data_IF_434240591754
#
_entry.id   IF_434240591754
#
_cell.length_a   1.000
_cell.length_b   1.000
_cell.length_c   1.000
_cell.angle_alpha   90.00
_cell.angle_beta   90.00
_cell.angle_gamma   90.00
#
_symmetry.space_group_name_H-M   'P 1'
#
loop_
_entity.id
_entity.type
_entity.pdbx_description
1 polymer ?
#
# COMPACT_ATOMS: atom_id res chain seq x y z
N UNK A 1 -22.05 -9.98 25.99
CA UNK A 1 -21.39 -8.88 25.14
C UNK A 1 -19.91 -8.75 25.07
N UNK A 2 -19.52 -8.06 26.15
CA UNK A 2 -18.20 -7.68 26.16
C UNK A 2 -16.97 -8.47 25.51
N UNK A 3 -17.41 -9.98 25.96
CA UNK A 3 -16.44 -10.56 25.50
C UNK A 3 -16.21 -11.60 23.82
N UNK A 4 -17.35 -10.71 22.91
CA UNK A 4 -17.49 -10.16 21.65
C UNK A 4 -16.68 -9.21 21.00
N UNK A 5 -16.96 -8.24 21.79
CA UNK A 5 -16.57 -6.70 21.77
C UNK A 5 -14.93 -7.22 21.72
N UNK A 6 -14.35 -7.80 23.01
CA UNK A 6 -12.92 -7.93 23.06
C UNK A 6 -12.24 -8.81 21.87
N UNK A 7 -13.23 -9.92 20.80
CA UNK A 7 -12.15 -11.00 20.49
C UNK A 7 -12.36 -9.73 18.92
N UNK A 8 -13.31 -9.05 18.36
CA UNK A 8 -13.34 -8.46 17.56
C UNK A 8 -12.81 -7.05 17.50
N UNK A 9 -12.28 -6.21 18.91
CA UNK A 9 -11.15 -5.61 19.13
C UNK A 9 -9.35 -6.10 19.07
N UNK A 10 -9.41 -7.58 19.15
CA UNK A 10 -8.25 -8.21 18.79
C UNK A 10 -7.85 -8.42 17.49
N UNK A 11 -8.93 -9.06 16.65
CA UNK A 11 -9.06 -9.16 15.29
C UNK A 11 -8.53 -7.75 14.65
N UNK A 12 -8.84 -6.31 15.13
CA UNK A 12 -9.32 -4.66 14.51
C UNK A 12 -7.46 -4.57 14.67
N UNK A 13 -7.01 -4.86 15.81
CA UNK A 13 -5.37 -4.35 16.68
C UNK A 13 -4.88 -5.22 15.89
N UNK A 14 -4.86 -6.82 15.41
CA UNK A 14 -4.19 -7.28 14.49
C UNK A 14 -4.03 -7.04 13.21
N UNK A 15 -5.29 -6.25 12.66
CA UNK A 15 -5.02 -5.76 11.13
C UNK A 15 -4.24 -4.36 11.03
N UNK A 16 -4.31 -3.81 12.15
CA UNK A 16 -3.44 -2.43 12.17
C UNK A 16 -2.01 -2.13 11.98
N UNK A 17 -1.56 -3.88 12.16
CA UNK A 17 -0.06 -3.86 12.83
C UNK A 17 0.85 -3.92 11.07
N UNK A 18 0.35 -4.23 9.82
CA UNK A 18 0.17 -4.07 8.56
C UNK A 18 0.50 -2.87 7.60
N UNK A 19 0.89 -2.22 7.48
CA UNK A 19 1.19 -0.75 6.86
C UNK A 19 2.68 -0.71 6.00
N UNK A 20 2.31 -0.37 4.82
CA UNK A 20 3.70 0.26 4.32
C UNK A 20 4.12 1.32 5.33
N UNK A 21 5.87 1.87 4.79
CA UNK A 21 6.11 2.73 6.19
C UNK A 21 6.08 4.06 5.61
N UNK A 22 5.88 4.88 6.23
CA UNK A 22 5.87 6.38 6.08
C UNK A 22 7.32 6.81 6.86
N UNK A 23 8.39 7.49 6.31
CA UNK A 23 9.14 8.15 7.18
C UNK A 23 9.23 9.54 6.70
N UNK A 24 9.72 10.60 7.34
CA UNK A 24 10.35 11.74 7.10
C UNK A 24 11.91 11.96 6.97
N UNK A 25 12.31 12.49 5.80
CA UNK A 25 13.72 12.54 5.97
C UNK A 25 14.33 13.52 6.52
N UNK A 26 14.89 13.24 7.66
CA UNK A 26 15.72 14.43 8.50
C UNK A 26 17.07 14.98 8.14
N UNK A 27 18.14 14.11 7.93
CA UNK A 27 19.13 14.59 7.34
C UNK A 27 19.77 13.65 6.27
N UNK A 28 20.16 14.55 5.24
CA UNK A 28 21.03 14.12 4.33
C UNK A 28 22.14 13.54 4.78
N UNK A 29 23.19 12.03 4.78
CA UNK A 29 24.50 12.18 5.72
C UNK A 29 25.31 12.06 3.83
N UNK A 30 24.89 11.48 2.94
CA UNK A 30 25.33 10.95 1.39
C UNK A 30 24.39 11.32 0.33
N UNK A 31 24.83 11.30 -0.87
CA UNK A 31 24.21 11.23 -2.04
C UNK A 31 23.18 10.50 -2.07
N UNK A 32 23.26 9.11 -1.53
CA UNK A 32 22.14 7.74 -1.47
C UNK A 32 22.11 7.79 -0.11
N UNK A 33 22.30 8.16 0.44
CA UNK A 33 22.35 7.87 2.22
C UNK A 33 21.64 8.42 3.27
N UNK A 34 20.48 8.22 3.92
CA UNK A 34 19.86 9.55 4.17
C UNK A 34 19.42 8.88 5.91
N UNK A 35 19.39 10.07 6.61
CA UNK A 35 18.71 10.09 7.90
C UNK A 35 17.21 10.00 7.79
N UNK A 36 16.15 8.71 9.03
CA UNK A 36 14.18 9.58 8.95
C UNK A 36 14.33 9.73 10.23
N UNK A 37 13.22 10.52 10.38
CA UNK A 37 12.87 11.25 11.79
C UNK A 37 12.76 10.30 12.77
N UNK A 38 12.37 8.65 12.25
CA UNK A 38 12.75 7.76 13.42
C UNK A 38 13.94 6.93 13.74
N UNK A 39 15.18 7.76 13.15
CA UNK A 39 16.66 7.55 13.50
C UNK A 39 16.79 6.11 13.05
N UNK A 40 16.71 5.86 11.76
CA UNK A 40 17.00 4.92 11.10
C UNK A 40 17.99 5.63 9.69
N UNK A 41 19.17 4.84 9.41
CA UNK A 41 19.72 5.10 8.62
C UNK A 41 19.40 4.21 6.88
N UNK A 42 18.73 5.00 6.10
CA UNK A 42 18.27 4.14 4.60
C UNK A 42 19.64 4.62 3.80
N UNK A 43 19.38 3.81 2.87
CA UNK A 43 20.20 3.92 1.50
C UNK A 43 19.22 3.09 0.56
N UNK A 44 19.30 3.70 -0.47
CA UNK A 44 18.65 3.85 -1.84
C UNK A 44 19.37 2.67 -2.96
N UNK A 45 18.12 1.41 -2.65
CA UNK A 45 18.11 0.11 -2.99
C UNK A 45 18.77 -0.23 -4.47
N UNK A 46 19.39 -1.01 -4.97
CA UNK A 46 19.75 -0.72 -6.63
C UNK A 46 20.89 -0.09 -7.22
N UNK A 47 21.47 0.83 -6.90
CA UNK A 47 22.55 1.71 -6.90
C UNK A 47 23.56 1.77 -6.48
N UNK A 48 24.81 1.95 -7.44
CA UNK A 48 26.10 2.65 -6.72
C UNK A 48 26.18 4.21 -7.36
N UNK A 49 26.32 4.58 -6.43
CA UNK A 49 26.81 6.09 -6.16
C UNK A 49 27.62 6.76 -5.89
N UNK A 50 28.41 7.42 -6.48
CA UNK A 50 29.86 7.65 -6.38
C UNK A 50 29.36 8.88 -4.76
N UNK A 51 30.40 8.81 -3.57
CA UNK A 51 30.41 9.31 -2.32
C UNK A 51 30.99 10.74 -2.06
N UNK A 52 30.63 11.68 -1.39
CA UNK A 52 30.97 13.03 -1.40
C UNK A 52 32.34 13.55 -0.65
N UNK A 53 33.22 11.98 -0.69
CA UNK A 53 34.91 12.19 -0.30
C UNK A 53 35.05 11.52 -1.33
N UNK A 54 34.55 10.97 -2.87
CA UNK A 54 35.21 10.05 -3.56
C UNK A 54 36.58 10.39 -4.36
N UNK A 55 37.54 10.05 -4.74
CA UNK A 55 39.07 10.22 -4.67
C UNK A 55 38.85 11.07 -5.74
N UNK A 56 38.51 10.35 -7.05
CA UNK A 56 38.39 11.34 -8.25
C UNK A 56 37.00 12.36 -8.48
N UNK A 57 38.02 13.49 -8.82
CA UNK A 57 37.36 15.20 -8.89
C UNK A 57 35.72 15.40 -9.23
N UNK A 58 35.77 14.03 -10.79
CA UNK A 58 34.83 14.52 -11.81
C UNK A 58 33.30 13.62 -11.03
N UNK A 59 33.55 12.56 -10.40
CA UNK A 59 31.98 11.44 -9.40
C UNK A 59 32.21 12.31 -8.06
N UNK A 60 33.35 13.03 -7.81
CA UNK A 60 33.20 14.01 -6.44
C UNK A 60 32.19 14.73 -6.98
N UNK A 61 31.98 15.39 -8.42
CA UNK A 61 30.99 16.55 -8.82
C UNK A 61 30.24 16.16 -9.05
N UNK A 62 29.63 14.94 -9.76
CA UNK A 62 28.26 14.26 -9.52
C UNK A 62 27.22 14.03 -8.34
N UNK A 63 28.72 13.30 -7.28
CA UNK A 63 27.83 13.69 -5.70
C UNK A 63 27.51 14.63 -5.23
N UNK A 64 28.38 15.76 -5.31
CA UNK A 64 28.38 17.04 -5.21
C UNK A 64 26.63 17.39 -5.68
N UNK A 65 26.58 17.01 -6.96
CA UNK A 65 25.22 17.25 -7.49
C UNK A 65 23.72 16.44 -6.83
N UNK A 66 24.09 14.90 -6.96
CA UNK A 66 23.32 14.16 -6.20
C UNK A 66 22.81 14.49 -4.73
N UNK A 67 23.56 14.89 -3.84
CA UNK A 67 23.61 15.35 -2.52
C UNK A 67 22.75 16.96 -2.78
N UNK A 68 23.20 17.72 -3.98
CA UNK A 68 22.05 18.89 -3.63
C UNK A 68 20.99 18.94 -4.15
N UNK A 69 20.46 17.78 -5.01
CA UNK A 69 18.90 17.35 -5.07
C UNK A 69 18.63 16.62 -4.69
N UNK A 70 18.81 15.68 -3.80
CA UNK A 70 18.51 15.02 -2.18
C UNK A 70 18.25 15.96 -1.51
N UNK A 71 18.70 16.69 -1.14
CA UNK A 71 18.77 17.73 0.05
C UNK A 71 17.07 18.95 -0.30
N UNK A 72 17.32 18.82 -1.90
CA UNK A 72 16.55 19.92 -2.54
C UNK A 72 14.83 19.46 -2.09
N UNK A 73 14.98 18.14 -2.68
CA UNK A 73 13.47 17.25 -2.75
C UNK A 73 13.36 16.06 -1.81
N UNK A 74 14.24 15.93 -0.61
CA UNK A 74 13.76 14.73 0.40
C UNK A 74 14.07 15.54 1.95
N UNK A 75 14.93 16.74 1.71
CA UNK A 75 15.09 16.95 3.45
C UNK A 75 13.51 17.44 3.90
N UNK A 76 13.38 17.15 5.46
CA UNK A 76 11.93 17.40 5.54
C UNK A 76 10.84 16.90 5.02
N UNK A 77 11.17 15.75 4.16
CA UNK A 77 9.59 15.86 3.29
C UNK A 77 9.55 14.08 3.58
N UNK A 78 8.27 13.87 3.67
CA UNK A 78 7.57 12.41 4.19
C UNK A 78 7.47 11.50 2.87
N UNK A 79 8.29 10.15 2.69
CA UNK A 79 8.23 9.20 1.70
C UNK A 79 7.48 7.80 2.05
N UNK A 80 6.94 6.62 1.01
CA UNK A 80 6.93 5.81 1.63
C UNK A 80 8.19 4.71 1.18
N UNK A 81 8.52 4.23 1.70
CA UNK A 81 10.02 3.61 2.37
C UNK A 81 9.52 2.16 2.30
N UNK A 82 10.06 1.24 1.40
CA UNK A 82 9.82 0.13 1.09
C UNK A 82 10.99 -1.18 1.42
N UNK A 83 11.63 -1.78 2.77
CA UNK A 83 12.76 -2.27 2.80
C UNK A 83 12.78 -3.40 2.02
N UNK A 84 13.79 -3.51 1.07
CA UNK A 84 14.07 -4.97 0.55
C UNK A 84 14.38 -6.07 1.20
N UNK A 85 15.50 -5.48 2.33
CA UNK A 85 15.89 -6.05 3.17
C UNK A 85 16.42 -5.94 4.31
N UNK A 86 15.89 -6.20 5.83
CA UNK A 86 16.47 -5.91 7.29
C UNK A 86 17.25 -5.38 7.21
N UNK A 87 18.22 -4.47 8.14
CA UNK A 87 19.30 -4.15 8.32
C UNK A 87 19.94 -5.52 8.82
N UNK A 88 21.34 -6.03 7.93
CA UNK A 88 22.02 -6.66 8.27
C UNK A 88 22.87 -6.30 9.33
N UNK A 89 23.56 -7.27 10.22
CA UNK A 89 24.82 -7.44 10.93
C UNK A 89 25.94 -6.15 10.54
N UNK A 90 25.96 -6.45 8.97
CA UNK A 90 27.06 -6.11 8.33
C UNK A 90 26.64 -4.61 8.09
N UNK A 91 25.98 -3.95 8.47
CA UNK A 91 25.80 -3.29 7.77
C UNK A 91 24.67 -1.72 8.80
N UNK A 92 25.09 -0.43 8.42
CA UNK A 92 24.94 0.28 9.60
C UNK A 92 23.30 0.99 9.21
N UNK A 93 23.10 0.68 7.75
CA UNK A 93 22.18 1.39 6.82
C UNK A 93 21.25 -0.15 6.51
N UNK A 94 19.68 0.45 6.19
CA UNK A 94 18.85 -0.30 5.81
C UNK A 94 18.50 0.16 4.38
N UNK A 95 18.60 -1.20 3.24
CA UNK A 95 18.19 -0.80 1.99
C UNK A 95 16.76 -0.79 1.22
N UNK A 96 16.66 0.54 0.96
CA UNK A 96 15.05 0.98 0.64
C UNK A 96 14.72 1.34 -1.35
N UNK A 97 13.69 1.05 -0.98
CA UNK A 97 12.83 1.99 -2.61
C UNK A 97 11.92 2.89 -1.79
N UNK A 98 12.01 4.29 -2.62
CA UNK A 98 11.81 5.28 -1.85
C UNK A 98 10.96 6.08 -2.96
N UNK A 99 9.73 6.46 -2.55
CA UNK A 99 9.01 6.74 -3.54
C UNK A 99 7.80 7.62 -2.93
N UNK A 100 6.94 8.20 -3.68
CA UNK A 100 6.10 9.38 -3.05
C UNK A 100 5.33 9.41 -4.07
N UNK A 101 4.01 9.12 -3.87
CA UNK A 101 2.73 9.69 -4.34
C UNK A 101 2.53 11.47 -4.81
N UNK A 102 1.95 11.67 -5.88
CA UNK A 102 1.27 12.70 -6.22
C UNK A 102 0.42 12.70 -6.90
N UNK A 103 -0.37 13.91 -7.22
CA UNK A 103 -1.98 13.98 -8.10
C UNK A 103 -1.35 13.25 -9.32
N UNK A 104 -0.92 13.28 -9.94
CA UNK A 104 -0.40 12.95 -11.24
C UNK A 104 -0.22 11.60 -11.93
N UNK A 105 0.18 10.73 -10.32
CA UNK A 105 1.12 9.26 -10.27
C UNK A 105 2.48 9.36 -9.28
N UNK A 106 2.96 8.39 -9.43
CA UNK A 106 3.93 7.84 -8.36
C UNK A 106 5.12 8.36 -8.33
N UNK A 107 5.76 8.42 -8.02
CA UNK A 107 7.75 9.30 -8.23
C UNK A 107 8.66 8.11 -7.40
N UNK A 108 9.15 7.11 -8.50
CA UNK A 108 10.12 6.32 -7.71
C UNK A 108 11.63 6.76 -7.85
N UNK A 109 12.29 7.39 -6.94
CA UNK A 109 13.45 8.30 -6.64
C UNK A 109 14.60 7.47 -6.79
N UNK A 110 14.77 6.32 -6.62
CA UNK A 110 15.88 4.96 -7.28
C UNK A 110 15.45 5.26 -8.64
N UNK A 111 14.52 5.26 -9.22
CA UNK A 111 14.52 5.04 -10.69
C UNK A 111 14.85 6.41 -11.44
N UNK A 112 14.69 7.28 -10.49
CA UNK A 112 14.79 8.95 -10.71
C UNK A 112 16.53 9.17 -10.53
N UNK A 113 17.08 8.74 -9.95
CA UNK A 113 18.28 8.79 -9.55
C UNK A 113 19.40 8.15 -10.51
N UNK A 114 18.91 7.39 -11.68
CA UNK A 114 19.59 6.20 -12.61
C UNK A 114 19.33 7.39 -13.72
N UNK A 115 18.09 7.52 -13.40
CA UNK A 115 17.63 8.56 -14.55
C UNK A 115 18.32 9.99 -14.79
N UNK A 116 18.69 10.58 -13.42
CA UNK A 116 19.44 11.53 -13.64
C UNK A 116 20.96 11.56 -14.07
N UNK A 117 21.25 10.22 -14.04
CA UNK A 117 23.05 9.29 -13.99
C UNK A 117 23.69 9.72 -12.42
N UNK A 118 23.15 9.95 -11.76
CA UNK A 118 23.94 10.21 -10.51
C UNK A 118 24.68 9.01 -9.94
N UNK A 119 24.19 7.82 -10.14
CA UNK A 119 24.81 6.51 -10.07
C UNK A 119 24.66 5.31 -11.39
N UNK A 120 25.27 3.91 -11.00
CA UNK A 120 25.23 2.85 -12.05
C UNK A 120 23.63 2.04 -11.05
N UNK A 121 23.06 1.16 -12.13
CA UNK A 121 22.10 -0.25 -11.98
C UNK A 121 23.11 -1.40 -11.12
N UNK A 122 23.19 -1.49 -9.69
CA UNK A 122 23.39 -2.64 -9.25
C UNK A 122 22.86 -3.91 -9.75
N UNK A 123 21.82 -4.09 -10.57
CA UNK A 123 21.10 -5.36 -10.59
C UNK A 123 20.55 -5.77 -9.00
N UNK A 124 20.83 -5.29 -7.81
CA UNK A 124 20.29 -5.41 -6.94
C UNK A 124 18.65 -5.20 -6.50
N UNK A 125 18.09 -5.12 -7.04
CA UNK A 125 16.43 -5.56 -6.60
C UNK A 125 15.70 -6.79 -7.12
N UNK A 126 14.75 -6.76 -6.91
CA UNK A 126 14.02 -7.68 -7.54
C UNK A 126 13.35 -7.41 -8.69
N UNK A 127 12.61 -8.42 -9.31
CA UNK A 127 12.67 -8.48 -10.61
C UNK A 127 11.33 -7.76 -11.55
N UNK A 128 10.97 -6.54 -9.94
CA UNK A 128 9.78 -6.17 -9.97
C UNK A 128 10.45 -4.74 -10.34
N UNK A 129 11.24 -3.99 -10.36
CA UNK A 129 12.04 -2.89 -10.96
C UNK A 129 13.24 -3.32 -11.80
N UNK A 130 14.03 -3.95 -11.75
CA UNK A 130 14.74 -4.40 -12.41
C UNK A 130 14.97 -3.82 -14.14
N UNK A 131 13.63 -4.23 -14.73
CA UNK A 131 13.80 -3.47 -16.48
C UNK A 131 13.73 -1.75 -16.30
N UNK A 132 12.60 -1.44 -15.41
CA UNK A 132 12.31 -0.02 -15.23
C UNK A 132 13.47 0.75 -15.06
N UNK A 133 14.43 0.22 -14.05
CA UNK A 133 16.12 0.97 -13.40
C UNK A 133 17.16 0.44 -14.74
N UNK A 134 17.05 -0.47 -15.00
CA UNK A 134 17.95 -0.72 -16.52
C UNK A 134 17.63 0.29 -17.42
N UNK A 135 16.30 0.42 -17.85
CA UNK A 135 15.88 1.54 -18.90
C UNK A 135 16.41 2.48 -18.70
N UNK A 136 15.74 3.48 -17.20
CA UNK A 136 16.27 4.57 -16.84
C UNK A 136 17.69 4.95 -16.79
N UNK A 137 18.70 3.88 -16.92
CA UNK A 137 20.44 3.86 -16.34
C UNK A 137 20.58 3.92 -17.88
N UNK A 138 20.02 3.47 -19.04
CA UNK A 138 20.76 2.96 -20.32
C UNK A 138 19.97 4.51 -21.29
N UNK A 139 18.98 4.93 -20.57
CA UNK A 139 18.48 6.42 -21.00
C UNK A 139 19.29 7.38 -20.50
N UNK A 140 19.89 7.17 -19.29
CA UNK A 140 21.05 8.20 -19.07
C UNK A 140 22.54 8.15 -19.53
N UNK A 141 22.51 6.51 -19.46
CA UNK A 141 24.15 6.24 -20.53
C UNK A 141 23.75 7.60 -22.04
N UNK A 142 22.62 7.26 -22.64
CA UNK A 142 22.68 7.55 -24.26
C UNK A 142 22.55 8.85 -24.09
N UNK A 143 22.12 9.53 -23.34
CA UNK A 143 22.04 11.18 -23.10
C UNK A 143 23.45 11.81 -22.36
N UNK A 144 24.19 11.03 -22.03
CA UNK A 144 25.69 11.89 -21.68
C UNK A 144 25.36 12.19 -20.25
N UNK A 145 24.38 11.26 -19.33
CA UNK A 145 23.98 12.24 -17.81
C UNK A 145 25.17 11.94 -16.78
N UNK A 146 25.27 12.88 -15.91
CA UNK A 146 25.98 12.40 -14.37
C UNK A 146 26.88 12.07 -14.57
N UNK A 147 27.25 10.67 -14.28
CA UNK A 147 28.64 9.98 -14.22
C UNK A 147 28.76 9.19 -15.29
N UNK A 148 28.26 9.64 -16.66
CA UNK A 148 28.23 9.18 -18.01
C UNK A 148 29.52 10.26 -18.87
N UNK A 149 29.32 11.45 -18.72
CA UNK A 149 30.65 12.17 -18.88
C UNK A 149 32.00 12.17 -19.05
N UNK A 150 32.12 11.07 -17.94
CA UNK A 150 33.53 10.65 -17.42
C UNK A 150 33.90 8.88 -17.68
N UNK A 151 32.70 8.61 -16.89
CA UNK A 151 33.00 6.82 -17.13
C UNK A 151 32.25 5.97 -17.87
N UNK A 152 33.20 5.45 -19.03
CA UNK A 152 32.86 5.38 -20.07
C UNK A 152 31.99 3.60 -19.60
N UNK A 153 30.74 3.14 -20.57
CA UNK A 153 30.34 1.94 -20.06
C UNK A 153 31.01 0.38 -19.51
N UNK A 154 32.31 0.25 -19.94
CA UNK A 154 33.19 -0.82 -19.76
C UNK A 154 33.66 -0.87 -18.24
N UNK A 155 33.90 0.49 -17.94
CA UNK A 155 34.80 0.31 -16.43
C UNK A 155 34.00 -0.30 -15.01
N UNK A 156 34.55 -1.27 -14.91
CA UNK A 156 34.23 -2.07 -13.48
C UNK A 156 34.67 -1.42 -11.68
N UNK A 157 34.76 -0.19 -12.34
CA UNK A 157 34.71 0.57 -10.68
C UNK A 157 33.66 0.48 -10.01
N UNK A 158 33.55 0.37 -8.81
CA UNK A 158 32.53 0.54 -7.74
C UNK A 158 32.94 2.10 -6.84
N UNK A 159 31.45 3.03 -7.62
CA UNK A 159 31.53 4.43 -7.64
C UNK A 159 31.65 4.55 -5.71
N UNK A 160 30.30 3.79 -5.24
CA UNK A 160 30.17 3.56 -3.49
C UNK A 160 31.14 2.92 -2.56
N UNK A 161 32.21 3.48 -2.21
CA UNK A 161 32.89 2.96 -1.31
C UNK A 161 31.79 2.45 0.18
N UNK A 162 32.23 1.13 0.26
CA UNK A 162 31.24 1.12 1.86
C UNK A 162 32.02 1.93 2.68
N UNK A 163 30.85 2.49 3.49
CA UNK A 163 31.38 3.53 4.90
C UNK A 163 31.66 2.51 5.84
N UNK A 164 32.43 2.55 6.42
CA UNK A 164 32.74 2.10 8.00
C UNK A 164 31.69 2.70 8.85
N UNK A 165 31.67 1.94 9.92
CA UNK A 165 31.12 2.09 11.04
C UNK A 165 31.63 3.23 11.82
N UNK A 166 32.74 3.95 11.88
CA UNK A 166 33.08 5.14 12.31
C UNK A 166 32.79 6.43 11.52
N UNK A 167 32.91 6.12 10.44
CA UNK A 167 32.56 7.53 9.48
C UNK A 167 30.95 7.69 10.16
N UNK A 168 30.02 6.69 9.36
CA UNK A 168 28.61 6.77 10.25
C UNK A 168 28.28 6.89 11.26
N UNK A 169 29.22 6.79 12.41
CA UNK A 169 28.84 7.28 13.74
C UNK A 169 29.54 8.42 14.17
N UNK A 170 30.57 8.97 13.17
CA UNK A 170 31.10 10.57 13.09
C UNK A 170 29.77 11.47 12.54
N UNK A 171 29.44 10.90 11.35
CA UNK A 171 28.45 11.47 10.62
C UNK A 171 27.02 11.53 11.70
N UNK A 172 26.74 10.80 12.77
CA UNK A 172 25.25 10.64 13.57
C UNK A 172 25.74 11.26 14.76
N UNK A 173 26.41 10.89 15.50
CA UNK A 173 27.02 10.88 16.62
C UNK A 173 26.75 12.50 17.16
N UNK A 174 26.95 13.12 16.17
CA UNK A 174 27.14 14.83 16.45
C UNK A 174 25.47 15.70 17.09
N UNK A 175 24.35 14.82 16.79
CA UNK A 175 23.13 15.40 16.77
C UNK A 175 21.79 14.89 17.77
N UNK A 176 22.52 13.54 18.70
CA UNK A 176 21.58 12.37 18.44
C UNK A 176 22.15 11.57 19.87
N UNK A 177 21.75 12.70 21.15
CA UNK A 177 21.43 11.85 22.20
C UNK A 177 20.14 11.26 22.22
N UNK A 178 20.01 10.13 22.91
CA UNK A 178 19.17 9.69 23.07
C UNK A 178 17.60 9.62 22.22
N UNK A 179 17.72 8.60 21.06
CA UNK A 179 16.18 7.60 20.47
C UNK A 179 16.41 6.51 20.45
N UNK A 180 15.36 5.61 21.89
CA UNK A 180 14.81 4.29 21.59
C UNK A 180 14.32 3.49 20.26
N UNK A 181 15.46 2.63 20.32
CA UNK A 181 14.55 1.55 19.15
C UNK A 181 13.17 1.29 19.13
N UNK A 182 12.00 1.32 17.96
CA UNK A 182 10.53 0.76 18.09
C UNK A 182 11.14 0.11 17.07
N UNK A 183 10.26 -0.90 16.99
CA UNK A 183 10.11 -2.46 16.12
C UNK A 183 9.73 -2.09 15.11
N UNK A 184 10.71 -2.31 13.64
CA UNK A 184 10.08 -1.94 12.33
C UNK A 184 8.45 -2.92 12.09
N UNK A 185 7.60 -2.45 11.41
CA UNK A 185 6.18 -2.74 11.51
C UNK A 185 6.11 -3.34 9.97
N UNK A 186 5.46 -5.06 9.46
CA UNK A 186 5.57 -4.82 8.05
C UNK A 186 4.61 -3.79 7.48
N UNK A 187 4.04 -4.48 6.14
CA UNK A 187 2.99 -4.06 4.99
C UNK A 187 1.88 -5.29 5.09
N UNK A 188 1.03 -4.35 4.38
CA UNK A 188 -0.04 -5.56 4.90
C UNK A 188 -1.54 -4.68 4.52
N UNK A 189 -2.53 -5.12 4.98
CA UNK A 189 -3.58 -4.69 5.03
C UNK A 189 -4.12 -3.56 5.51
N UNK A 190 -4.67 -2.46 4.57
CA UNK A 190 -4.95 -1.31 5.31
C UNK A 190 -6.46 -1.25 5.81
N UNK A 191 -6.24 -0.71 7.06
CA UNK A 191 -7.68 -0.38 7.69
C UNK A 191 -8.66 0.50 7.26
N UNK A 192 -8.12 1.18 6.14
CA UNK A 192 -8.95 1.49 5.71
C UNK A 192 -9.83 0.95 4.91
N UNK A 193 -9.39 -0.16 4.06
CA UNK A 193 -10.19 -1.37 3.43
C UNK A 193 -11.32 -1.85 4.23
N UNK A 194 -10.58 -2.53 5.27
CA UNK A 194 -11.55 -3.35 6.26
C UNK A 194 -12.67 -2.67 6.47
N UNK A 195 -12.32 -1.34 7.20
CA UNK A 195 -13.31 -0.64 7.19
C UNK A 195 -14.56 -0.08 6.63
N UNK A 196 -14.27 0.01 5.12
CA UNK A 196 -14.82 0.22 3.98
C UNK A 196 -15.66 -0.82 3.48
N UNK A 197 -14.97 -2.17 3.77
CA UNK A 197 -15.56 -3.30 3.62
C UNK A 197 -17.31 -3.91 4.42
N UNK A 198 -16.66 -3.49 5.97
CA UNK A 198 -17.84 -3.31 7.37
C UNK A 198 -18.73 -2.08 6.74
N UNK A 199 -18.61 -1.12 6.30
CA UNK A 199 -19.83 -0.28 5.84
C UNK A 199 -20.35 -0.95 4.40
N UNK A 200 -19.68 -0.66 3.42
CA UNK A 200 -20.30 -1.26 2.61
C UNK A 200 -21.02 -2.16 1.77
N UNK A 201 -20.64 -3.07 3.18
CA UNK A 201 -21.52 -4.57 2.57
C UNK A 201 -22.81 -4.60 3.23
N UNK A 202 -22.91 -4.11 4.57
CA UNK A 202 -23.97 -3.75 5.20
C UNK A 202 -25.37 -3.24 4.12
N UNK A 203 -24.43 -1.97 3.59
CA UNK A 203 -25.08 -0.94 3.14
C UNK A 203 -25.78 -1.14 1.56
N UNK A 204 -24.44 -1.94 1.03
CA UNK A 204 -25.16 -2.66 -0.17
C UNK A 204 -25.84 -3.72 -0.38
N UNK A 205 -25.99 -4.78 1.32
CA UNK A 205 -26.59 -5.76 1.65
C UNK A 205 -28.15 -5.16 1.54
N UNK A 206 -28.64 -3.70 2.42
CA UNK A 206 -29.66 -3.60 2.82
C UNK A 206 -30.62 -2.72 1.56
N UNK A 207 -29.78 -1.89 0.56
CA UNK A 207 -29.98 -1.22 -0.55
C UNK A 207 -30.82 -2.64 -1.84
N UNK A 208 -29.96 -4.00 -1.50
CA UNK A 208 -30.15 -5.17 -2.47
C UNK A 208 -31.45 -5.83 -1.93
N UNK A 209 -31.55 -5.70 -0.78
CA UNK A 209 -32.76 -6.63 -0.07
C UNK A 209 -33.90 -6.43 -0.42
N UNK A 210 -34.50 -4.61 -0.94
CA UNK A 210 -35.58 -4.20 -0.93
C UNK A 210 -36.15 -4.41 -2.50
N UNK A 211 -35.48 -5.06 -3.84
CA UNK A 211 -36.11 -5.09 -4.74
C UNK A 211 -35.89 -6.99 -4.93
N UNK A 212 -34.83 -7.67 -3.34
CA UNK A 212 -35.21 -9.03 -3.78
C UNK A 212 -36.42 -9.58 -3.18
N UNK A 213 -37.12 -8.58 -1.96
CA UNK A 213 -38.20 -8.78 -1.33
C UNK A 213 -39.69 -8.36 -2.34
N UNK A 214 -39.45 -7.74 -3.43
CA UNK A 214 -40.04 -7.14 -4.43
C UNK A 214 -40.30 -8.05 -5.25
N UNK A 215 -39.26 -8.84 -5.93
CA UNK A 215 -38.90 -9.94 -7.07
C UNK A 215 -39.81 -10.92 -6.71
N UNK A 216 -39.32 -11.43 -5.42
CA UNK A 216 -39.72 -12.75 -5.56
C UNK A 216 -41.08 -12.89 -4.66
N UNK A 217 -41.82 -11.61 -3.90
CA UNK A 217 -43.16 -11.60 -3.80
C UNK A 217 -43.96 -11.58 -4.72
N UNK A 218 -43.14 -10.54 -5.98
CA UNK A 218 -44.38 -10.51 -7.29
C UNK A 218 -44.24 -11.68 -7.65
N UNK A 219 -43.00 -12.87 -8.11
CA UNK A 219 -43.42 -14.14 -8.51
C UNK A 219 -43.91 -14.94 -7.78
N UNK A 220 -44.26 -14.57 -6.48
CA UNK A 220 -45.12 -15.71 -5.66
C UNK A 220 -46.60 -15.22 -5.88
N UNK A 221 -46.97 -14.22 -5.95
CA UNK A 221 -48.68 -13.49 -5.79
C UNK A 221 -49.04 -14.04 -7.75
N UNK A 222 -48.08 -14.49 -8.26
CA UNK A 222 -48.75 -15.01 -9.33
C UNK A 222 -49.33 -16.07 -9.52
N UNK A 223 -49.25 -16.85 -8.31
CA UNK A 223 -49.92 -18.29 -7.86
C UNK A 223 -51.18 -18.17 -7.19
N UNK A 224 -52.15 -17.73 -7.19
CA UNK A 224 -53.11 -17.87 -6.50
C UNK A 224 -53.68 -18.73 -5.25
N UNK A 225 -52.37 -19.87 -5.01
CA UNK A 225 -52.29 -20.35 -3.98
C UNK A 225 -51.49 -19.69 -3.18
N UNK A 226 -50.84 -18.61 -3.26
CA UNK A 226 -49.78 -18.22 -2.12
C UNK A 226 -50.44 -16.72 -2.25
N UNK A 227 -51.48 -16.78 -1.14
CA UNK A 227 -52.10 -15.38 -0.95
C UNK A 227 -51.82 -15.22 1.08
N UNK A 228 -52.14 -13.88 1.33
CA UNK A 228 -51.69 -13.34 2.40
C UNK A 228 -50.27 -13.45 2.95
N UNK A 229 -50.21 -14.16 4.81
CA UNK A 229 -48.72 -14.52 4.79
C UNK A 229 -47.80 -15.74 4.15
N UNK A 230 -48.47 -15.81 3.28
CA UNK A 230 -47.25 -16.58 2.36
C UNK A 230 -46.74 -16.23 0.94
N UNK A 231 -46.95 -14.52 0.83
CA UNK A 231 -46.18 -13.44 -0.03
C UNK A 231 -45.25 -13.22 1.12
N UNK A 232 -45.67 -12.80 2.38
CA UNK A 232 -44.65 -12.30 3.21
C UNK A 232 -43.37 -13.19 3.73
N UNK A 233 -43.63 -14.72 3.26
CA UNK A 233 -42.52 -15.48 3.49
C UNK A 233 -41.63 -15.50 2.67
N UNK A 234 -42.28 -15.28 1.06
CA UNK A 234 -41.71 -15.28 -0.09
C UNK A 234 -41.09 -13.64 -0.10
N UNK A 235 -41.28 -12.65 0.57
CA UNK A 235 -40.86 -11.23 0.66
C UNK A 235 -39.40 -11.35 1.52
N UNK A 236 -39.53 -12.21 2.29
CA UNK A 236 -38.37 -12.10 3.80
C UNK A 236 -37.52 -13.21 3.36
N UNK A 237 -37.36 -14.45 1.99
CA UNK A 237 -37.04 -14.67 1.29
C UNK A 237 -36.39 -14.28 0.23
N UNK A 238 -36.52 -13.53 -0.24
CA UNK A 238 -36.09 -12.57 -1.42
C UNK A 238 -35.05 -11.45 -0.44
N UNK A 239 -35.36 -10.97 0.68
CA UNK A 239 -34.72 -9.69 1.50
C UNK A 239 -33.85 -10.35 2.12
N UNK A 240 -33.64 -11.95 2.33
CA UNK A 240 -32.57 -12.28 2.84
C UNK A 240 -31.68 -12.70 1.56
N UNK A 241 -31.91 -13.69 0.59
CA UNK A 241 -31.20 -13.31 -0.66
C UNK A 241 -30.40 -12.55 -1.33
N UNK A 242 -31.34 -10.93 -0.88
CA UNK A 242 -30.30 -9.85 -1.38
C UNK A 242 -29.65 -9.20 -0.92
N UNK A 243 -30.05 -9.49 0.50
CA UNK A 243 -29.29 -8.86 1.78
C UNK A 243 -27.95 -9.56 1.52
N UNK A 244 -27.57 -11.04 1.12
CA UNK A 244 -26.52 -11.91 1.59
C UNK A 244 -25.43 -11.57 -0.20
N UNK A 245 -26.33 -11.18 -1.01
CA UNK A 245 -25.56 -10.68 -2.38
C UNK A 245 -24.91 -9.42 -2.44
N UNK A 246 -26.08 -8.79 -1.71
CA UNK A 246 -25.42 -7.18 -1.80
C UNK A 246 -23.90 -7.35 -0.68
N UNK A 247 -24.33 -8.23 0.93
CA UNK A 247 -23.06 -8.08 1.37
C UNK A 247 -21.75 -8.58 0.46
N UNK A 248 -21.78 -9.60 -0.15
CA UNK A 248 -21.04 -9.97 -1.09
C UNK A 248 -20.27 -9.27 -2.02
N UNK A 249 -21.67 -8.40 -2.64
CA UNK A 249 -21.02 -7.13 -3.66
C UNK A 249 -20.64 -6.13 -3.26
N UNK A 250 -21.03 -5.39 -1.70
CA UNK A 250 -19.56 -4.69 -1.07
C UNK A 250 -18.85 -4.86 -1.06
N UNK A 251 -18.88 -5.88 -0.57
CA UNK A 251 -17.47 -6.70 -0.11
C UNK A 251 -16.40 -6.93 -0.97
N UNK A 252 -16.57 -7.07 -2.51
CA UNK A 252 -16.22 -7.84 -3.44
C UNK A 252 -15.30 -6.51 -4.23
N UNK A 253 -16.58 -5.35 -4.12
CA UNK A 253 -16.27 -3.99 -4.65
C UNK A 253 -15.34 -3.43 -4.34
N UNK A 254 -14.86 -3.01 -3.28
CA UNK A 254 -13.86 -2.81 -2.47
C UNK A 254 -12.49 -3.80 -2.56
N UNK A 255 -12.91 -4.79 -1.93
CA UNK A 255 -11.37 -5.76 -1.85
C UNK A 255 -11.06 -5.94 -3.24
N UNK A 256 -11.68 -6.25 -4.38
CA UNK A 256 -10.92 -6.30 -5.77
C UNK A 256 -10.33 -4.99 -6.10
N UNK A 257 -10.55 -4.22 -5.35
CA UNK A 257 -9.34 -3.20 -6.11
C UNK A 257 -8.00 -3.36 -5.25
N UNK A 258 -7.85 -3.79 -4.21
CA UNK A 258 -6.89 -4.08 -3.62
C UNK A 258 -6.05 -5.47 -4.15
N UNK A 259 -7.01 -6.60 -4.35
CA UNK A 259 -6.67 -8.00 -4.63
C UNK A 259 -7.35 -7.87 -5.92
N UNK A 260 -7.14 -8.26 -7.20
CA UNK A 260 -7.67 -8.45 -8.54
C UNK A 260 -8.47 -10.41 -8.26
N UNK A 261 -7.46 -11.23 -7.80
CA UNK A 261 -7.91 -12.60 -7.62
C UNK A 261 -9.43 -12.79 -6.66
N UNK A 262 -9.88 -11.38 -5.83
CA UNK A 262 -10.63 -11.99 -5.43
C UNK A 262 -12.18 -11.83 -6.14
N UNK A 263 -12.86 -13.27 -6.58
CA UNK A 263 -14.13 -12.95 -7.09
C UNK A 263 -15.14 -12.88 -6.40
N UNK A 264 -16.11 -12.18 -7.29
CA UNK A 264 -17.24 -12.08 -6.93
C UNK A 264 -18.28 -13.38 -6.32
N UNK A 265 -17.91 -14.11 -7.19
CA UNK A 265 -18.43 -15.64 -7.12
C UNK A 265 -17.99 -16.48 -5.64
N UNK A 266 -16.92 -15.93 -5.45
CA UNK A 266 -16.29 -16.56 -4.36
C UNK A 266 -16.74 -15.80 -2.81
N UNK A 267 -16.43 -14.25 -2.96
CA UNK A 267 -17.42 -13.72 -1.69
C UNK A 267 -18.77 -13.54 -1.98
N UNK A 268 -19.24 -13.95 -2.70
CA UNK A 268 -20.76 -14.99 -2.91
C UNK A 268 -20.96 -15.95 -2.21
N UNK A 269 -19.88 -17.14 -2.71
CA UNK A 269 -20.10 -18.21 -1.80
C UNK A 269 -19.94 -18.54 -0.06
N UNK A 270 -19.16 -17.82 -0.03
CA UNK A 270 -18.30 -17.84 0.97
C UNK A 270 -19.49 -16.62 1.65
N UNK A 271 -20.00 -15.74 1.63
CA UNK A 271 -21.38 -15.12 2.09
C UNK A 271 -22.36 -16.19 2.51
N UNK A 272 -22.97 -16.92 1.62
CA UNK A 272 -23.68 -18.11 1.90
C UNK A 272 -23.03 -18.96 3.74
N UNK A 273 -21.92 -19.01 2.65
CA UNK A 273 -21.38 -20.43 3.97
C UNK A 273 -21.43 -19.68 5.59
N UNK A 274 -20.73 -18.37 5.41
CA UNK A 274 -20.72 -17.24 6.44
C UNK A 274 -22.60 -17.23 7.10
N UNK A 275 -23.66 -16.96 6.35
CA UNK A 275 -24.79 -17.08 6.46
C UNK A 275 -25.08 -18.14 7.70
N UNK A 276 -25.01 -19.08 6.97
CA UNK A 276 -25.38 -20.49 7.06
C UNK A 276 -24.58 -20.68 8.57
N UNK A 277 -23.31 -20.42 8.90
CA UNK A 277 -22.43 -20.43 10.09
C UNK A 277 -23.02 -19.54 10.73
N UNK A 278 -23.34 -18.07 10.59
CA UNK A 278 -24.39 -17.74 11.83
C UNK A 278 -25.50 -17.43 12.21
N UNK A 279 -26.03 -18.29 11.07
CA UNK A 279 -27.46 -19.17 11.85
C UNK A 279 -27.46 -19.79 12.77
N UNK A 280 -26.65 -20.92 12.52
CA UNK A 280 -25.93 -21.93 13.71
C UNK A 280 -25.93 -21.93 14.72
N UNK A 281 -25.11 -20.74 14.67
CA UNK A 281 -24.15 -19.87 15.80
C UNK A 281 -25.37 -19.11 16.51
N UNK A 282 -26.20 -18.42 15.77
CA UNK A 282 -27.35 -17.76 16.87
C UNK A 282 -28.51 -18.41 17.43
N UNK A 283 -28.68 -19.99 16.59
CA UNK A 283 -29.83 -20.78 17.30
C UNK A 283 -28.94 -21.50 18.44
N UNK A 284 -27.40 -21.77 18.61
CA UNK A 284 -26.38 -22.34 19.90
C UNK A 284 -26.62 -20.99 20.97
N UNK A 285 -26.63 -19.79 20.46
CA UNK A 285 -27.00 -18.64 21.69
C UNK A 285 -28.36 -17.94 22.35
N UNK A 286 -29.13 -18.60 21.34
CA UNK A 286 -30.66 -18.26 21.18
C UNK A 286 -31.17 -18.37 22.59
N UNK A 287 -31.70 -17.34 23.30
CA UNK A 287 -32.34 -16.81 24.42
C UNK A 287 -33.48 -15.51 24.14
N UNK A 288 -34.36 -15.99 24.70
CA UNK A 288 -35.77 -15.43 24.18
C UNK A 288 -35.68 -13.41 24.34
N UNK A 289 -34.73 -13.40 25.60
CA UNK A 289 -34.63 -12.44 25.81
C UNK A 289 -33.52 -11.26 25.38
N UNK A 290 -32.68 -11.96 23.82
CA UNK A 290 -31.66 -11.42 24.15
C UNK A 290 -31.46 -11.18 22.25
N UNK A 291 -31.31 -10.12 22.19
CA UNK A 291 -30.82 -9.30 20.48
C UNK A 291 -29.60 -10.02 19.91
N UNK A 292 -28.61 -10.86 20.71
CA UNK A 292 -27.50 -11.26 20.00
C UNK A 292 -27.39 -12.14 18.98
N UNK A 293 -28.97 -13.69 19.37
CA UNK A 293 -28.68 -14.21 18.10
C UNK A 293 -29.04 -13.29 16.66
N UNK A 294 -29.79 -12.16 16.86
CA UNK A 294 -29.73 -11.74 15.69
C UNK A 294 -29.11 -11.00 14.85
N UNK A 295 -28.01 -10.39 15.80
CA UNK A 295 -27.12 -9.88 15.50
C UNK A 295 -25.74 -10.34 14.65
N UNK A 296 -25.35 -11.93 15.05
CA UNK A 296 -25.05 -13.33 14.75
C UNK A 296 -25.62 -13.26 13.47
N UNK A 297 -26.70 -13.71 13.37
CA UNK A 297 -27.30 -13.94 11.86
C UNK A 297 -27.10 -13.01 10.88
N UNK A 298 -27.13 -11.39 11.08
CA UNK A 298 -27.12 -10.31 10.11
C UNK A 298 -25.70 -10.04 9.96
N UNK A 299 -24.78 -10.71 10.68
CA UNK A 299 -22.71 -10.16 10.50
C UNK A 299 -22.55 -12.00 9.96
N UNK A 300 -23.10 -12.42 9.73
CA UNK A 300 -22.80 -14.45 9.04
C UNK A 300 -22.89 -13.89 7.45
N UNK A 301 -23.39 -13.33 6.71
CA UNK A 301 -23.15 -12.67 5.27
C UNK A 301 -21.98 -11.91 4.95
N UNK A 302 -21.29 -10.83 5.90
CA UNK A 302 -20.41 -10.02 5.81
C UNK A 302 -19.33 -10.71 6.38
N UNK A 303 -19.46 -10.99 7.20
CA UNK A 303 -18.04 -12.41 8.12
C UNK A 303 -17.47 -13.21 6.84
N UNK A 304 -18.71 -13.77 6.39
CA UNK A 304 -18.26 -14.97 5.51
C UNK A 304 -17.13 -14.12 3.96
N UNK A 305 -17.97 -13.21 3.28
CA UNK A 305 -17.35 -12.59 2.30
C UNK A 305 -15.81 -11.81 2.60
N UNK A 306 -15.65 -11.38 3.91
CA UNK A 306 -14.46 -10.59 4.73
C UNK A 306 -13.48 -11.75 4.94
N UNK A 307 -13.91 -13.03 5.36
CA UNK A 307 -13.34 -14.25 5.80
C UNK A 307 -12.86 -14.75 4.08
N UNK A 308 -13.18 -14.80 3.33
CA UNK A 308 -12.93 -15.56 1.67
C UNK A 308 -11.99 -14.17 1.12
N UNK A 309 -12.34 -12.76 1.21
CA UNK A 309 -11.63 -11.61 0.82
C UNK A 309 -10.25 -11.53 0.86
N UNK A 310 -10.16 -11.61 2.52
CA UNK A 310 -8.95 -11.03 3.13
C UNK A 310 -7.84 -12.52 3.18
N UNK A 311 -8.53 -13.60 3.54
CA UNK A 311 -7.77 -14.83 4.05
C UNK A 311 -7.86 -16.59 3.02
N UNK A 312 -9.16 -16.27 2.41
CA UNK A 312 -9.17 -17.30 1.66
C UNK A 312 -8.92 -17.62 -0.20
N UNK A 313 -9.05 -16.02 -0.19
CA UNK A 313 -8.67 -15.58 -1.78
C UNK A 313 -7.27 -15.93 -2.28
N UNK A 314 -6.75 -16.13 -3.27
CA UNK A 314 -5.30 -16.67 -3.91
C UNK A 314 -4.94 -15.22 -3.56
N UNK A 315 -3.90 -14.80 -2.39
CA UNK A 315 -2.91 -13.39 -3.53
C UNK A 315 -2.30 -13.27 -4.43
N UNK A 316 -1.85 -12.71 -5.35
CA UNK A 316 -1.02 -12.78 -6.59
C UNK A 316 0.00 -12.96 -6.35
N UNK A 317 0.08 -14.17 -5.97
CA UNK A 317 1.56 -14.91 -6.50
C UNK A 317 2.04 -14.85 -7.39
N UNK A 318 3.27 -14.64 -7.66
CA UNK A 318 3.89 -13.74 -9.45
C UNK A 318 3.67 -13.05 -10.04
N UNK A 319 2.64 -11.99 -9.50
CA UNK A 319 2.32 -10.53 -10.42
C UNK A 319 2.03 -9.61 -9.55
N UNK A 320 3.52 -9.68 -8.15
CA UNK A 320 3.28 -8.67 -7.30
C UNK A 320 3.90 -7.56 -7.79
N UNK A 321 3.98 -6.86 -8.99
CA UNK A 321 5.02 -6.14 -9.51
C UNK A 321 4.14 -4.92 -10.39
N UNK A 322 2.69 -4.78 -10.29
CA UNK A 322 1.97 -4.15 -10.77
C UNK A 322 0.79 -2.94 -9.79
N UNK A 323 0.84 -3.68 -8.78
CA UNK A 323 0.08 -2.75 -8.09
C UNK A 323 0.27 -1.70 -7.08
N UNK A 324 1.45 -1.16 -7.62
CA UNK A 324 1.76 0.09 -6.59
C UNK A 324 1.04 1.31 -7.27
N UNK A 325 0.21 1.12 -8.22
CA UNK A 325 -0.85 2.35 -9.23
C UNK A 325 -1.93 2.03 -8.38
N UNK A 326 -2.64 1.02 -7.97
CA UNK A 326 -4.17 0.98 -7.67
C UNK A 326 -4.48 1.98 -6.73
N UNK A 327 -5.27 2.75 -6.95
CA UNK A 327 -6.05 3.65 -6.13
C UNK A 327 -6.10 4.23 -4.93
N UNK A 328 -4.48 3.99 -4.12
CA UNK A 328 -4.56 4.65 -2.81
C UNK A 328 -5.00 6.06 -2.38
N UNK A 329 -5.93 6.51 -1.91
CA UNK A 329 -6.83 7.32 -1.45
C UNK A 329 -6.48 7.73 0.08
N UNK A 330 -5.04 8.84 -0.12
CA UNK A 330 -4.78 8.80 1.44
C UNK A 330 -6.08 9.85 1.99
N UNK A 331 -5.93 9.88 3.12
CA UNK A 331 -6.30 10.64 3.66
C UNK A 331 -6.45 11.97 3.85
N UNK A 332 -7.21 12.86 3.17
CA UNK A 332 -6.91 14.10 2.21
C UNK A 332 -5.95 14.99 2.95
N UNK A 333 -4.92 14.31 1.76
CA UNK A 333 -3.55 14.79 1.87
C UNK A 333 -3.38 16.02 1.35
N UNK A 334 -3.44 17.29 1.96
CA UNK A 334 -3.68 18.63 1.09
C UNK A 334 -2.77 18.77 0.39
N UNK A 335 -2.30 18.56 -0.85
CA UNK A 335 -1.33 18.41 -1.85
C UNK A 335 -1.04 20.45 -1.42
N UNK A 336 0.01 20.33 -1.33
CA UNK A 336 0.64 21.83 -1.60
C UNK A 336 0.78 22.20 -2.94
N UNK A 337 0.71 23.66 -3.14
CA UNK A 337 1.04 24.19 -4.29
C UNK A 337 2.38 23.56 -5.13
N UNK A 338 3.58 23.86 -4.09
CA UNK A 338 4.40 22.77 -4.32
C UNK A 338 4.63 21.46 -4.28
N UNK A 339 4.07 20.79 -4.60
CA UNK A 339 3.94 19.28 -4.84
C UNK A 339 3.12 19.50 -6.10
N UNK A 340 1.84 19.95 -5.99
CA UNK A 340 1.28 20.60 -7.45
C UNK A 340 2.47 20.68 -8.58
N UNK A 341 3.28 22.03 -8.37
CA UNK A 341 4.48 22.51 -9.50
C UNK A 341 5.32 21.25 -9.31
N UNK A 342 6.27 20.54 -8.25
CA UNK A 342 6.67 19.33 -8.68
C UNK A 342 6.07 18.60 -9.45
N UNK A 343 4.57 18.00 -9.52
CA UNK A 343 4.54 16.99 -10.55
C UNK A 343 4.08 16.99 -11.74
N UNK A 344 3.73 18.54 -12.28
CA UNK A 344 4.16 19.50 -13.72
C UNK A 344 5.49 18.64 -13.70
N UNK A 345 6.48 19.74 -13.19
CA UNK A 345 8.14 19.28 -14.05
C UNK A 345 8.21 17.92 -13.61
N UNK A 346 8.22 17.13 -13.11
CA UNK A 346 8.45 15.25 -13.00
C UNK A 346 7.89 15.27 -14.41
N UNK A 347 6.71 15.05 -14.48
CA UNK A 347 5.68 14.62 -15.65
C UNK A 347 5.92 15.30 -17.09
N UNK A 348 6.92 16.25 -17.02
CA UNK A 348 7.01 17.24 -17.92
C UNK A 348 5.84 18.03 -18.55
N UNK A 349 5.01 17.95 -17.97
CA UNK A 349 3.68 19.11 -18.42
C UNK A 349 3.32 19.78 -18.34
N UNK A 350 3.87 21.23 -19.71
CA UNK A 350 3.49 22.21 -19.46
C UNK A 350 2.18 22.84 -19.35
N UNK A 351 1.20 22.49 -17.93
CA UNK A 351 -0.21 22.99 -17.71
C UNK A 351 0.12 24.77 -17.34
N UNK A 352 1.15 25.02 -17.11
CA UNK A 352 0.84 26.60 -17.23
C UNK A 352 2.26 27.21 -17.67
N UNK A 353 2.15 27.82 -18.77
CA UNK A 353 3.05 28.47 -19.37
C UNK A 353 2.50 30.18 -19.23
N UNK A 354 3.15 30.93 -17.60
CA UNK A 354 3.27 32.22 -17.08
C UNK A 354 4.36 32.70 -18.06
N UNK A 355 4.03 33.50 -18.88
CA UNK A 355 4.19 34.43 -20.23
C UNK A 355 4.55 35.92 -18.93
N UNK A 356 5.43 36.81 -18.91
CA UNK A 356 6.20 37.68 -18.38
C UNK A 356 5.79 38.81 -19.45
#
# INVERSE_FOLDING_TARGET
MLKVLSLFLLVLIWCTYSQAQTAKIKKIIDSNLFETDDGRVIKLAGLDVPNLNHPDRYLRSVADKAYVYARSVFLNRTFNISSLAPRDSARDYELVIMQKKYPLGLLDYNKEFLSQGFGRFTGSVSKAFYNEYRDAEQEALAHERGIWKVVTGGSTEVLDRPFSSEEINHYTQKDSLIFMRKPVRKSGLSAGVIISEVILGPVAGFVTALPGAYLVAGLSALDRKNQGWGVLGWAALGAGFGYITGNALGVYAVAHGENPNVSFLGTLTASFVGTAGGVGLATLVYRKDSSVPYVIGFAGPLVGAMVYANLMSPRSEGKDYYSVYQAFTPPVQSFSHKDLYNSTVVYNLNLFSITF
#
